data_IF_759865764655
#
_entry.id   IF_759865764655
#
_cell.length_a   1.000
_cell.length_b   1.000
_cell.length_c   1.000
_cell.angle_alpha   90.00
_cell.angle_beta   90.00
_cell.angle_gamma   90.00
#
_symmetry.space_group_name_H-M   'P 1'
#
loop_
_entity.id
_entity.type
_entity.pdbx_description
1 polymer ?
#
# COMPACT_ATOMS: atom_id res chain seq x y z
N UNK A 1 3.10 56.48 21.90
CA UNK A 1 3.82 55.56 21.05
C UNK A 1 4.79 54.05 21.35
N UNK A 2 4.56 53.69 22.34
CA UNK A 2 4.74 52.13 22.90
C UNK A 2 3.56 51.31 23.03
N UNK A 3 2.15 51.90 22.82
CA UNK A 3 1.08 50.93 22.95
C UNK A 3 0.89 50.61 21.24
N UNK A 4 1.54 51.01 20.34
CA UNK A 4 1.49 50.77 18.92
C UNK A 4 2.26 49.41 18.79
N UNK A 5 4.03 49.42 19.13
CA UNK A 5 4.86 48.56 19.10
C UNK A 5 4.56 47.61 19.54
N UNK A 6 3.61 47.59 21.19
CA UNK A 6 3.19 46.39 21.46
C UNK A 6 2.40 45.16 20.62
N UNK A 7 1.14 46.17 20.21
CA UNK A 7 0.82 45.48 19.21
C UNK A 7 1.54 44.96 17.90
N UNK A 8 2.48 45.26 17.49
CA UNK A 8 3.36 45.06 16.19
C UNK A 8 3.87 44.12 16.99
N UNK A 9 4.29 43.99 18.02
CA UNK A 9 4.89 42.60 18.76
C UNK A 9 3.53 41.18 18.55
N UNK A 10 3.12 41.42 19.43
CA UNK A 10 2.13 40.90 19.49
C UNK A 10 1.56 39.83 17.76
N UNK A 11 1.29 40.92 17.15
CA UNK A 11 1.12 40.44 15.70
C UNK A 11 1.90 39.40 15.00
N UNK A 12 3.60 39.86 14.94
CA UNK A 12 4.53 39.01 14.40
C UNK A 12 4.61 37.50 15.39
N UNK A 13 4.16 37.82 16.91
CA UNK A 13 4.02 36.18 17.32
C UNK A 13 2.80 35.49 16.21
N UNK A 14 2.23 35.81 16.59
CA UNK A 14 1.14 34.90 16.14
C UNK A 14 0.95 34.29 14.45
N UNK A 15 2.11 35.14 13.52
CA UNK A 15 1.97 34.61 11.92
C UNK A 15 3.20 33.56 11.98
N UNK A 16 3.97 33.50 13.23
CA UNK A 16 5.29 32.03 13.33
C UNK A 16 4.38 30.86 14.23
N UNK A 17 3.50 30.98 14.24
CA UNK A 17 3.05 29.62 14.59
C UNK A 17 2.11 28.73 13.71
N UNK A 18 1.97 29.63 12.42
CA UNK A 18 1.15 28.89 11.37
C UNK A 18 1.48 27.99 10.06
N UNK A 19 2.59 27.65 10.35
CA UNK A 19 3.20 27.19 9.41
C UNK A 19 2.60 25.37 9.59
N UNK A 20 1.48 24.82 8.90
CA UNK A 20 1.08 23.41 9.14
C UNK A 20 2.21 22.52 8.50
N UNK A 21 2.52 21.72 9.17
CA UNK A 21 3.16 20.31 8.81
C UNK A 21 3.05 20.22 7.57
N UNK A 22 3.31 20.53 6.30
CA UNK A 22 3.63 20.00 4.83
C UNK A 22 4.56 19.07 4.32
N UNK A 23 5.21 18.63 5.08
CA UNK A 23 5.61 17.41 5.21
C UNK A 23 5.21 16.37 4.64
N UNK A 24 4.84 16.36 3.47
CA UNK A 24 4.18 14.94 2.91
C UNK A 24 5.09 14.08 2.80
N UNK A 25 4.27 13.05 3.81
CA UNK A 25 4.88 11.72 3.78
C UNK A 25 4.33 11.10 2.10
N UNK A 26 5.55 11.21 1.55
CA UNK A 26 5.46 10.82 0.33
C UNK A 26 5.41 8.96 0.50
N UNK A 27 4.18 8.11 1.24
CA UNK A 27 3.95 7.01 0.88
C UNK A 27 4.30 6.74 -0.53
N UNK A 28 5.66 6.35 -0.80
CA UNK A 28 5.98 5.52 -1.98
C UNK A 28 4.90 4.40 -1.76
N UNK A 29 3.74 4.39 -2.62
CA UNK A 29 2.60 3.44 -2.34
C UNK A 29 3.44 2.10 -3.14
N UNK A 30 4.01 1.46 -3.20
CA UNK A 30 4.75 0.01 -3.34
C UNK A 30 3.41 -0.60 -4.58
N UNK A 31 3.81 -0.29 -5.50
CA UNK A 31 2.83 -0.87 -6.71
C UNK A 31 2.79 -1.76 -6.22
N UNK A 32 1.24 -2.61 -6.89
CA UNK A 32 0.79 -3.94 -6.21
C UNK A 32 1.88 -3.97 -7.84
N UNK A 33 2.83 -5.00 -7.90
CA UNK A 33 3.45 -6.07 -9.08
C UNK A 33 2.45 -6.50 -9.91
N UNK A 34 2.10 -6.32 -10.79
CA UNK A 34 1.38 -6.24 -12.06
C UNK A 34 2.46 -7.71 -12.52
N UNK A 35 1.99 -8.97 -11.94
CA UNK A 35 3.08 -9.87 -12.51
C UNK A 35 1.46 -10.39 -13.88
N UNK A 36 2.39 -10.02 -15.30
CA UNK A 36 1.98 -10.66 -16.63
C UNK A 36 1.89 -12.32 -16.53
N UNK A 37 0.75 -12.14 -16.92
CA UNK A 37 -0.14 -13.59 -16.65
C UNK A 37 -0.03 -14.58 -17.43
N UNK A 38 0.60 -15.30 -17.51
CA UNK A 38 1.03 -16.33 -19.02
C UNK A 38 0.03 -17.25 -19.49
N UNK A 39 -0.50 -16.88 -20.53
CA UNK A 39 -1.67 -17.49 -21.29
C UNK A 39 -1.36 -18.89 -21.42
N UNK A 40 -0.24 -19.67 -21.26
CA UNK A 40 0.17 -21.15 -21.49
C UNK A 40 -0.14 -21.49 -19.78
N UNK A 41 -0.08 -21.15 -18.64
CA UNK A 41 0.12 -21.80 -17.19
C UNK A 41 -1.73 -21.22 -16.46
N UNK A 42 -2.27 -22.44 -15.57
CA UNK A 42 -2.86 -22.69 -14.80
C UNK A 42 -3.45 -21.48 -13.77
N UNK A 43 -4.35 -20.86 -14.00
CA UNK A 43 -5.32 -19.72 -13.20
C UNK A 43 -5.75 -20.23 -11.95
N UNK A 44 -6.25 -20.00 -11.35
CA UNK A 44 -6.71 -19.67 -9.99
C UNK A 44 -8.04 -20.43 -10.06
N UNK A 45 -7.73 -21.32 -8.80
CA UNK A 45 -8.81 -22.69 -9.49
C UNK A 45 -8.85 -23.49 -10.39
N UNK A 46 -7.96 -23.73 -10.96
CA UNK A 46 -7.80 -24.84 -12.09
C UNK A 46 -6.83 -25.92 -11.65
N UNK A 47 -7.54 -26.89 -11.80
CA UNK A 47 -5.93 -28.66 -10.97
C UNK A 47 -5.26 -28.57 -11.75
N UNK A 48 -4.18 -28.57 -10.47
CA UNK A 48 -2.82 -28.22 -11.00
C UNK A 48 -2.42 -29.59 -10.27
N UNK A 49 -1.43 -30.69 -11.26
CA UNK A 49 -0.48 -31.51 -10.21
C UNK A 49 1.50 -31.14 -10.12
N UNK A 50 1.52 -29.84 -10.21
CA UNK A 50 3.09 -29.37 -9.81
C UNK A 50 2.60 -27.72 -9.70
N UNK A 51 3.09 -27.02 -8.96
CA UNK A 51 2.91 -25.79 -9.18
C UNK A 51 3.70 -24.97 -10.13
N UNK A 52 4.35 -25.57 -10.65
CA UNK A 52 5.16 -24.84 -11.94
C UNK A 52 3.92 -25.06 -13.34
N UNK A 53 2.92 -25.52 -12.83
CA UNK A 53 1.79 -25.31 -13.82
C UNK A 53 0.89 -24.01 -13.78
N UNK A 54 0.89 -23.11 -12.45
CA UNK A 54 0.25 -22.53 -11.86
C UNK A 54 1.16 -20.92 -12.54
N UNK A 55 0.08 -19.73 -12.26
CA UNK A 55 0.63 -18.56 -13.01
C UNK A 55 2.26 -18.62 -12.02
N UNK A 56 3.01 -17.92 -12.52
CA UNK A 56 3.75 -17.23 -10.94
C UNK A 56 3.45 -16.43 -10.45
N UNK A 57 3.94 -16.71 -9.13
CA UNK A 57 3.77 -17.05 -7.67
C UNK A 57 2.54 -17.20 -6.94
N UNK A 58 1.51 -18.09 -8.00
CA UNK A 58 0.78 -18.95 -7.30
C UNK A 58 1.25 -20.51 -6.63
N UNK A 59 0.70 -20.93 -5.85
CA UNK A 59 0.55 -22.11 -5.39
C UNK A 59 -0.33 -22.70 -5.92
N UNK A 60 0.33 -24.33 -6.11
CA UNK A 60 -0.17 -25.54 -6.06
C UNK A 60 -0.96 -26.07 -4.68
N UNK A 61 -2.33 -26.01 -4.40
CA UNK A 61 -2.71 -26.45 -3.20
C UNK A 61 -4.01 -27.21 -3.29
N UNK A 62 -3.92 -27.92 -2.41
CA UNK A 62 -4.81 -29.25 -2.21
C UNK A 62 -6.50 -28.68 -1.37
N UNK A 63 -7.53 -28.51 -2.16
CA UNK A 63 -8.66 -27.38 -1.26
C UNK A 63 -9.57 -28.93 -1.36
N UNK A 64 -9.40 -29.47 -0.89
CA UNK A 64 -10.16 -31.47 -0.01
C UNK A 64 -10.62 -32.40 -1.35
N UNK A 65 -10.78 -31.86 -2.58
CA UNK A 65 -11.09 -32.72 -3.51
C UNK A 65 -10.01 -32.93 -4.59
N UNK A 66 -9.29 -32.00 -5.09
CA UNK A 66 -7.90 -31.66 -5.92
C UNK A 66 -7.12 -30.76 -5.46
N UNK A 67 -5.89 -31.04 -6.08
CA UNK A 67 -5.21 -29.89 -6.09
C UNK A 67 -5.54 -29.01 -6.99
N UNK A 68 -5.48 -27.31 -6.79
CA UNK A 68 -5.66 -26.55 -7.21
C UNK A 68 -4.62 -25.23 -7.28
N UNK A 69 -4.79 -24.21 -8.49
CA UNK A 69 -3.62 -23.40 -8.20
C UNK A 69 -4.13 -22.10 -7.16
N UNK A 70 -3.76 -21.58 -6.26
CA UNK A 70 -4.14 -20.67 -5.66
C UNK A 70 -3.20 -19.22 -5.02
N UNK A 71 -3.96 -18.09 -5.69
CA UNK A 71 -3.11 -17.20 -5.59
C UNK A 71 -2.56 -16.82 -3.91
N UNK A 72 -1.25 -16.21 -4.06
CA UNK A 72 -0.43 -15.35 -2.33
C UNK A 72 -1.43 -14.89 -1.53
N UNK A 73 -1.58 -14.70 -0.37
CA UNK A 73 -2.77 -13.97 0.64
C UNK A 73 -2.23 -11.94 -0.16
N UNK A 74 -2.88 -11.57 -0.13
CA UNK A 74 -2.66 -9.93 -0.05
C UNK A 74 -1.34 -9.52 1.37
N UNK A 75 -0.48 -8.64 0.65
CA UNK A 75 0.80 -8.22 2.01
C UNK A 75 -0.26 -7.49 2.98
N UNK A 76 -0.01 -7.85 4.33
CA UNK A 76 -0.76 -7.66 5.23
C UNK A 76 -0.19 -5.81 5.25
N UNK A 77 -1.34 -4.46 5.02
CA UNK A 77 -1.01 -4.00 5.39
C UNK A 77 -0.77 -3.29 6.86
N UNK A 78 0.09 -2.33 7.07
CA UNK A 78 0.20 -1.93 8.40
C UNK A 78 -1.36 -1.64 9.20
N UNK A 79 -1.13 -1.39 10.26
CA UNK A 79 -2.24 -0.42 10.74
C UNK A 79 -2.58 0.60 10.61
N UNK A 80 -3.45 1.52 9.91
CA UNK A 80 -3.15 2.39 9.43
C UNK A 80 -2.81 3.12 8.14
N UNK A 81 -2.88 2.75 7.19
CA UNK A 81 -2.24 2.59 5.63
C UNK A 81 -3.69 2.30 4.60
N UNK A 82 -4.71 2.47 5.05
CA UNK A 82 -6.28 2.56 4.84
C UNK A 82 -6.53 3.69 5.15
N UNK A 83 -6.35 5.07 4.65
CA UNK A 83 -6.76 6.42 4.58
C UNK A 83 -8.05 7.07 3.86
#
# INVERSE_FOLDING_TARGET
MIQNLTKILIIATITLVSIPVFAGAEAKMRSEVYIPIDPNKKKVGEECKSSDECQKHHECTNNGEKNVCTAPPPPKLPPGAVT
#
